data_IF_952266089209
#
_entry.id   IF_952266089209
#
_cell.length_a   1.000
_cell.length_b   1.000
_cell.length_c   1.000
_cell.angle_alpha   90.00
_cell.angle_beta   90.00
_cell.angle_gamma   90.00
#
_symmetry.space_group_name_H-M   'P 1'
#
loop_
_entity.id
_entity.type
_entity.pdbx_description
1 polymer ?
#
# COMPACT_ATOMS: atom_id res chain seq x y z
N UNK A 1 14.46 39.99 -24.15
CA UNK A 1 14.72 38.82 -22.58
C UNK A 1 15.46 37.68 -23.78
N UNK A 2 16.83 37.39 -22.64
CA UNK A 2 17.66 36.02 -23.02
C UNK A 2 17.23 34.93 -22.94
N UNK A 3 17.09 33.74 -23.87
CA UNK A 3 16.95 33.00 -24.01
C UNK A 3 17.08 31.53 -22.22
N UNK A 4 16.20 30.77 -21.93
CA UNK A 4 16.18 30.19 -20.41
C UNK A 4 17.69 29.33 -20.62
N UNK A 5 18.59 29.73 -19.42
CA UNK A 5 19.56 28.98 -19.18
C UNK A 5 19.43 27.73 -18.27
N UNK A 6 19.91 26.23 -19.10
CA UNK A 6 19.96 25.34 -18.26
C UNK A 6 21.29 24.77 -18.11
N UNK A 7 21.23 23.96 -16.87
CA UNK A 7 22.82 23.32 -16.73
C UNK A 7 22.65 21.67 -15.67
N UNK A 8 23.32 21.07 -16.16
CA UNK A 8 23.21 20.13 -15.64
C UNK A 8 24.52 19.29 -14.44
N UNK A 9 23.92 20.31 -13.93
CA UNK A 9 25.29 20.24 -12.45
C UNK A 9 24.75 21.08 -11.45
N UNK A 10 24.20 20.63 -10.15
CA UNK A 10 23.76 21.80 -9.02
C UNK A 10 24.60 22.69 -8.87
N UNK A 11 24.25 24.09 -9.05
CA UNK A 11 25.14 25.28 -8.78
C UNK A 11 24.08 26.44 -8.82
N UNK A 12 24.59 27.64 -8.67
CA UNK A 12 24.10 28.71 -8.39
C UNK A 12 24.03 29.12 -9.69
N UNK A 13 22.71 30.12 -9.90
CA UNK A 13 22.85 30.69 -11.16
C UNK A 13 24.01 31.46 -11.24
N UNK A 14 24.42 32.42 -13.02
CA UNK A 14 25.84 33.14 -12.83
C UNK A 14 25.31 34.21 -12.65
N UNK A 15 24.09 34.65 -12.65
CA UNK A 15 23.47 35.60 -12.78
C UNK A 15 22.92 36.60 -11.95
N UNK A 16 22.36 36.10 -11.08
CA UNK A 16 21.35 36.45 -10.15
C UNK A 16 21.32 35.58 -8.64
N UNK A 17 22.68 35.37 -8.32
CA UNK A 17 22.86 34.65 -7.08
C UNK A 17 22.17 33.75 -6.25
N UNK A 18 21.10 33.40 -6.80
CA UNK A 18 19.99 32.71 -6.48
C UNK A 18 20.27 30.94 -6.46
N UNK A 19 19.86 30.12 -5.48
CA UNK A 19 19.55 28.92 -5.60
C UNK A 19 18.72 28.25 -6.58
N UNK A 20 19.61 27.22 -7.72
CA UNK A 20 19.01 26.64 -8.54
C UNK A 20 17.78 25.49 -8.32
N UNK A 21 16.56 25.50 -8.31
CA UNK A 21 15.44 24.95 -8.11
C UNK A 21 15.39 23.26 -9.19
N UNK A 22 15.44 22.10 -8.74
CA UNK A 22 15.78 21.44 -9.19
C UNK A 22 14.25 21.02 -10.59
N UNK A 23 14.03 21.35 -11.55
CA UNK A 23 13.03 20.94 -12.71
C UNK A 23 13.09 19.41 -13.47
N UNK A 24 12.36 18.84 -11.90
CA UNK A 24 13.05 17.15 -13.37
C UNK A 24 12.05 17.21 -14.32
N UNK A 25 12.24 17.08 -15.48
CA UNK A 25 11.45 16.25 -16.38
C UNK A 25 10.36 16.18 -16.54
N UNK A 26 9.30 16.49 -16.15
CA UNK A 26 7.96 16.45 -16.66
C UNK A 26 7.17 16.13 -17.79
N UNK A 27 7.84 15.45 -18.66
CA UNK A 27 7.65 14.21 -19.90
C UNK A 27 5.77 13.93 -19.88
N UNK A 28 5.05 14.67 -20.11
CA UNK A 28 4.03 14.42 -20.44
C UNK A 28 2.81 14.28 -19.87
N UNK A 29 2.86 14.32 -18.02
CA UNK A 29 1.44 14.17 -17.42
C UNK A 29 0.35 15.22 -17.37
N UNK A 30 -0.82 14.74 -18.55
CA UNK A 30 -1.85 15.94 -18.50
C UNK A 30 -2.91 15.84 -17.17
N UNK A 31 -3.00 17.23 -16.92
CA UNK A 31 -3.95 17.03 -15.67
C UNK A 31 -4.99 17.32 -15.93
N UNK A 32 -6.13 15.81 -15.92
CA UNK A 32 -7.23 15.84 -16.38
C UNK A 32 -8.27 16.61 -14.64
N UNK A 33 -9.16 17.52 -15.66
CA UNK A 33 -10.00 18.26 -14.25
C UNK A 33 -11.38 17.28 -14.58
N UNK A 34 -11.67 16.56 -13.49
CA UNK A 34 -13.22 16.00 -13.38
C UNK A 34 -14.17 16.89 -12.34
N UNK A 35 -15.47 16.75 -12.79
CA UNK A 35 -16.72 17.38 -12.27
C UNK A 35 -16.73 16.67 -11.15
N UNK A 36 -16.65 16.92 -9.88
CA UNK A 36 -17.28 16.76 -8.82
C UNK A 36 -18.38 15.70 -8.91
N UNK A 37 -19.71 15.44 -9.08
CA UNK A 37 -20.68 14.82 -9.72
C UNK A 37 -20.21 13.02 -10.31
N UNK A 38 -19.08 13.50 -11.12
CA UNK A 38 -18.43 12.42 -12.20
C UNK A 38 -17.91 11.57 -11.02
N UNK A 39 -16.73 13.06 -10.57
CA UNK A 39 -16.01 11.87 -9.13
C UNK A 39 -17.24 11.06 -8.37
N UNK A 40 -17.83 11.10 -7.95
CA UNK A 40 -18.84 10.30 -7.07
C UNK A 40 -19.19 9.36 -7.70
N UNK A 41 -20.11 9.58 -9.12
CA UNK A 41 -20.57 8.65 -9.54
C UNK A 41 -19.89 7.55 -10.28
N UNK A 42 -18.48 7.80 -10.83
CA UNK A 42 -17.40 6.73 -10.93
C UNK A 42 -16.76 6.15 -9.37
N UNK A 43 -17.28 6.67 -8.29
CA UNK A 43 -16.86 5.69 -6.86
C UNK A 43 -15.68 5.58 -7.23
N UNK A 44 -15.04 7.15 -7.43
CA UNK A 44 -13.40 7.39 -6.88
C UNK A 44 -12.72 7.39 -5.44
N UNK A 45 -12.28 5.99 -5.17
CA UNK A 45 -11.87 5.97 -3.88
C UNK A 45 -10.20 6.98 -4.06
N UNK A 46 -9.52 7.16 -3.00
CA UNK A 46 -8.56 7.44 -2.64
C UNK A 46 -7.74 7.36 -1.18
N UNK A 47 -6.42 7.08 -1.36
CA UNK A 47 -5.19 6.57 -0.18
C UNK A 47 -4.32 7.71 -0.44
N UNK A 48 -3.75 8.20 0.85
CA UNK A 48 -2.58 8.48 1.45
C UNK A 48 -1.45 7.58 1.22
N UNK A 49 -0.22 7.85 0.33
CA UNK A 49 0.34 7.68 0.35
C UNK A 49 1.86 7.48 1.86
N UNK A 50 1.89 6.60 2.47
CA UNK A 50 2.62 6.92 3.79
C UNK A 50 3.73 6.36 3.96
N UNK A 51 5.00 7.02 4.39
CA UNK A 51 5.91 6.46 4.20
C UNK A 51 5.98 5.51 5.50
N UNK A 52 6.36 4.05 5.09
CA UNK A 52 6.09 3.36 6.19
C UNK A 52 7.00 2.06 6.12
N UNK A 53 6.69 0.63 6.74
CA UNK A 53 6.40 -0.63 6.36
C UNK A 53 5.59 -0.81 6.15
N UNK A 54 4.65 -1.55 5.21
CA UNK A 54 3.28 -1.86 4.88
C UNK A 54 3.06 -2.80 5.96
N UNK A 55 1.47 -3.41 6.44
CA UNK A 55 1.40 -4.37 7.27
C UNK A 55 1.22 -5.52 6.21
N UNK A 56 2.35 -6.88 6.38
CA UNK A 56 2.54 -8.16 5.70
C UNK A 56 0.85 -8.51 6.49
N UNK A 57 0.31 -9.23 5.68
CA UNK A 57 -0.18 -10.11 6.05
C UNK A 57 0.19 -11.57 6.13
N UNK A 58 0.15 -12.37 7.13
CA UNK A 58 0.30 -13.65 7.58
C UNK A 58 -0.84 -14.46 8.01
N UNK A 59 -1.15 -14.97 6.63
CA UNK A 59 -2.53 -16.34 6.63
C UNK A 59 -1.98 -17.44 7.40
N UNK A 60 -2.43 -17.43 8.39
CA UNK A 60 -1.89 -19.31 8.69
C UNK A 60 -3.25 -19.67 9.97
N UNK A 61 -3.10 -21.39 9.91
CA UNK A 61 -4.72 -21.78 10.59
C UNK A 61 -3.81 -22.19 11.91
N UNK A 62 -5.09 -22.41 13.01
CA UNK A 62 -4.93 -22.45 14.29
C UNK A 62 -5.76 -23.02 14.63
N UNK A 63 -5.91 -23.56 15.99
CA UNK A 63 -6.84 -24.23 17.02
C UNK A 63 -7.02 -22.98 18.28
N UNK A 64 -8.65 -23.03 18.36
CA UNK A 64 -9.01 -22.49 19.49
C UNK A 64 -8.78 -22.76 21.13
N UNK A 65 -8.79 -22.20 21.68
CA UNK A 65 -9.02 -23.05 23.16
C UNK A 65 -9.63 -21.76 23.94
N UNK A 66 -9.46 -22.10 25.37
CA UNK A 66 -9.99 -21.33 26.47
C UNK A 66 -9.33 -21.32 27.78
N UNK A 67 -8.43 -20.22 28.22
CA UNK A 67 -7.62 -20.08 29.12
C UNK A 67 -8.25 -19.20 30.67
N UNK A 68 -7.44 -18.78 31.16
CA UNK A 68 -7.49 -18.42 32.25
C UNK A 68 -7.87 -16.82 32.31
N UNK A 69 -6.95 -16.48 31.12
CA UNK A 69 -7.53 -14.81 30.66
C UNK A 69 -8.27 -14.67 29.27
N UNK A 70 -9.13 -15.53 29.10
CA UNK A 70 -10.03 -15.71 28.11
C UNK A 70 -10.19 -16.51 26.62
N UNK A 71 -10.24 -16.23 25.71
CA UNK A 71 -10.50 -16.86 24.13
C UNK A 71 -9.40 -16.78 23.32
N UNK A 72 -8.11 -17.73 23.46
CA UNK A 72 -6.96 -17.56 22.76
C UNK A 72 -7.06 -18.32 21.33
N UNK A 73 -6.32 -18.10 20.33
CA UNK A 73 -5.71 -18.71 19.11
C UNK A 73 -4.84 -19.66 19.09
N UNK A 74 -3.96 -20.72 18.74
CA UNK A 74 -2.68 -21.21 19.12
C UNK A 74 -2.40 -21.34 17.39
N UNK A 75 -1.47 -20.60 17.16
CA UNK A 75 -1.15 -20.73 15.90
C UNK A 75 0.31 -20.86 15.45
N UNK A 76 0.73 -21.68 14.24
CA UNK A 76 2.27 -22.15 14.03
C UNK A 76 2.79 -21.00 13.04
N UNK A 77 3.95 -20.99 13.49
CA UNK A 77 4.60 -19.83 12.35
C UNK A 77 5.88 -20.27 12.67
N UNK A 78 6.37 -20.22 10.90
CA UNK A 78 7.90 -20.56 10.55
C UNK A 78 8.67 -19.58 10.58
N UNK A 79 10.16 -19.69 10.22
CA UNK A 79 11.40 -18.95 10.50
C UNK A 79 10.84 -17.51 9.77
N UNK A 80 9.79 -17.35 9.11
CA UNK A 80 10.41 -16.25 7.90
C UNK A 80 9.05 -15.36 8.98
N UNK A 81 8.10 -15.71 9.54
CA UNK A 81 6.46 -15.49 9.61
C UNK A 81 7.11 -14.65 10.94
N UNK A 82 7.36 -16.05 11.93
CA UNK A 82 7.95 -15.42 13.58
C UNK A 82 8.98 -14.49 13.52
N UNK A 83 9.77 -14.53 12.23
CA UNK A 83 10.95 -13.03 11.96
C UNK A 83 9.95 -11.31 12.06
N UNK A 84 8.72 -11.74 11.50
CA UNK A 84 7.64 -10.74 11.20
C UNK A 84 6.72 -10.01 12.09
N UNK A 85 6.40 -11.33 13.13
CA UNK A 85 5.32 -11.35 14.00
C UNK A 85 5.87 -10.63 15.89
N UNK A 86 5.17 -9.63 16.18
CA UNK A 86 5.65 -9.02 17.23
C UNK A 86 4.38 -8.95 18.44
N UNK A 87 4.76 -9.45 19.89
CA UNK A 87 3.63 -8.94 20.53
C UNK A 87 2.86 -7.51 19.96
N UNK A 88 1.93 -7.49 20.55
CA UNK A 88 1.04 -6.61 20.43
C UNK A 88 0.00 -5.97 18.82
N UNK A 89 0.95 -6.91 17.69
CA UNK A 89 0.38 -6.76 16.26
C UNK A 89 -1.10 -7.33 16.26
N UNK A 90 -2.13 -6.67 15.45
CA UNK A 90 -3.78 -6.68 15.54
C UNK A 90 -3.55 -8.28 14.29
N UNK A 91 -4.23 -8.94 15.20
CA UNK A 91 -4.78 -10.24 13.85
C UNK A 91 -6.12 -10.16 14.18
N UNK A 92 -6.90 -10.63 12.40
CA UNK A 92 -8.06 -11.02 12.24
C UNK A 92 -7.93 -12.73 12.19
N UNK A 93 -9.23 -13.35 13.03
CA UNK A 93 -9.50 -14.58 13.10
C UNK A 93 -11.28 -15.22 12.66
N UNK A 94 -11.07 -15.84 11.45
CA UNK A 94 -11.67 -15.74 11.31
C UNK A 94 -11.94 -17.74 11.41
N UNK A 95 -13.15 -17.89 11.70
CA UNK A 95 -14.01 -19.14 12.43
C UNK A 95 -14.21 -20.12 11.67
N UNK A 96 -13.98 -21.61 10.88
CA UNK A 96 -14.15 -22.06 9.68
C UNK A 96 -15.65 -22.66 9.91
N UNK A 97 -16.25 -22.45 10.65
CA UNK A 97 -17.53 -22.79 11.08
C UNK A 97 -18.60 -21.91 11.54
N UNK A 98 -18.09 -19.83 11.07
CA UNK A 98 -18.78 -19.46 11.43
C UNK A 98 -18.82 -17.93 10.32
N UNK A 99 -19.82 -17.32 9.76
CA UNK A 99 -19.08 -16.10 8.94
C UNK A 99 -18.66 -15.06 9.61
N UNK A 100 -18.60 -15.12 10.75
CA UNK A 100 -17.87 -13.85 11.84
C UNK A 100 -16.29 -13.94 11.82
N UNK A 101 -15.73 -12.28 11.51
CA UNK A 101 -14.54 -12.25 11.54
C UNK A 101 -14.33 -11.74 12.96
N UNK A 102 -13.58 -12.40 13.98
CA UNK A 102 -13.16 -11.63 15.32
C UNK A 102 -12.01 -11.23 15.12
N UNK A 103 -11.81 -9.79 16.27
CA UNK A 103 -10.40 -9.14 16.13
C UNK A 103 -9.77 -9.51 17.89
N UNK A 104 -8.48 -10.05 17.44
CA UNK A 104 -7.30 -10.59 18.50
C UNK A 104 -6.19 -9.64 18.35
N UNK A 105 -5.22 -10.14 19.11
CA UNK A 105 -3.89 -9.18 19.69
C UNK A 105 -3.05 -10.09 20.04
N UNK A 106 -1.64 -10.62 18.80
CA UNK A 106 -0.87 -11.15 19.48
C UNK A 106 -0.50 -10.41 20.77
N UNK A 107 -0.38 -12.41 21.87
CA UNK A 107 -0.13 -11.86 23.40
C UNK A 107 1.64 -12.32 23.20
N UNK A 108 1.70 -13.91 22.77
CA UNK A 108 3.36 -13.93 22.68
C UNK A 108 3.51 -14.76 21.78
N UNK A 109 4.39 -14.83 21.59
CA UNK A 109 5.38 -16.27 20.38
C UNK A 109 6.08 -16.59 20.96
N UNK A 110 6.38 -18.15 21.31
CA UNK A 110 6.95 -19.24 22.22
C UNK A 110 7.69 -19.83 20.98
N UNK A 111 9.39 -20.19 21.16
CA UNK A 111 9.51 -21.22 20.47
C UNK A 111 9.38 -22.59 20.85
N UNK A 112 8.51 -23.73 20.29
CA UNK A 112 8.29 -24.86 20.43
C UNK A 112 9.73 -25.56 20.21
N UNK A 113 10.55 -25.89 21.40
CA UNK A 113 11.72 -26.50 20.67
C UNK A 113 11.48 -28.15 20.76
N UNK A 114 10.40 -28.45 19.38
CA UNK A 114 10.51 -29.92 18.74
C UNK A 114 11.60 -30.17 17.72
N UNK A 115 12.09 -31.01 17.96
CA UNK A 115 13.42 -31.45 17.31
C UNK A 115 13.34 -31.22 15.67
N UNK A 116 12.05 -32.08 14.88
CA UNK A 116 11.58 -31.66 13.63
C UNK A 116 11.27 -30.29 13.05
N UNK A 117 10.38 -29.83 13.91
CA UNK A 117 9.47 -28.80 12.98
C UNK A 117 10.12 -27.57 13.85
N UNK A 118 11.13 -26.38 13.08
CA UNK A 118 11.61 -25.09 13.42
C UNK A 118 9.84 -24.30 13.52
N UNK A 119 8.83 -24.40 14.80
CA UNK A 119 7.61 -23.68 14.86
C UNK A 119 7.80 -23.20 15.85
N UNK A 120 7.16 -21.85 15.75
CA UNK A 120 6.56 -20.83 16.63
C UNK A 120 5.74 -21.10 16.67
N UNK A 121 5.13 -20.89 18.29
CA UNK A 121 3.71 -20.76 18.48
C UNK A 121 3.25 -19.72 19.38
N UNK A 122 2.48 -19.25 18.15
CA UNK A 122 1.84 -17.27 18.53
C UNK A 122 0.54 -17.72 19.11
N UNK A 123 0.27 -16.68 20.28
CA UNK A 123 -1.31 -16.98 20.80
C UNK A 123 -1.75 -15.29 20.84
N UNK A 124 -2.73 -15.94 19.80
CA UNK A 124 -3.43 -14.32 19.48
C UNK A 124 -5.04 -14.43 20.71
N UNK A 125 -4.44 -13.61 21.48
CA UNK A 125 -6.12 -13.13 22.28
C UNK A 125 -7.00 -12.38 21.46
N UNK A 126 -8.09 -13.09 21.98
CA UNK A 126 -9.08 -12.35 21.07
C UNK A 126 -9.81 -10.63 22.28
N UNK A 127 -10.19 -9.72 21.46
CA UNK A 127 -10.42 -8.83 22.18
C UNK A 127 -11.49 -8.67 22.66
N UNK A 128 -12.83 -9.25 21.98
CA UNK A 128 -14.06 -9.18 21.97
C UNK A 128 -14.75 -10.89 21.50
N UNK A 129 -15.12 -11.46 22.27
CA UNK A 129 -15.76 -12.93 21.62
C UNK A 129 -16.05 -13.69 23.00
N UNK A 130 -17.75 -13.43 22.78
CA UNK A 130 -18.50 -14.19 23.44
C UNK A 130 -18.79 -15.25 22.74
N UNK A 131 -18.05 -16.00 22.29
CA UNK A 131 -18.17 -17.65 21.53
C UNK A 131 -18.33 -18.55 22.62
N UNK A 132 -19.08 -19.84 22.33
CA UNK A 132 -19.36 -21.00 22.78
C UNK A 132 -18.13 -21.68 22.17
N UNK A 133 -16.92 -21.85 22.57
CA UNK A 133 -15.79 -22.63 22.26
C UNK A 133 -16.55 -23.98 22.00
N UNK A 134 -16.16 -24.44 20.90
CA UNK A 134 -16.66 -26.02 20.05
C UNK A 134 -15.07 -26.98 20.33
N UNK A 135 -15.11 -28.28 21.12
CA UNK A 135 -13.87 -28.88 20.67
C UNK A 135 -13.39 -29.19 19.19
N UNK A 136 -11.82 -29.19 19.35
CA UNK A 136 -11.66 -29.16 17.88
C UNK A 136 -11.54 -28.03 16.52
N UNK A 137 -12.10 -26.61 16.75
CA UNK A 137 -12.33 -25.78 16.39
C UNK A 137 -11.38 -25.01 15.78
N UNK A 138 -11.30 -25.10 13.98
CA UNK A 138 -10.05 -24.70 14.02
C UNK A 138 -10.77 -23.11 12.87
N UNK A 139 -9.43 -22.39 13.46
CA UNK A 139 -9.34 -20.55 13.01
C UNK A 139 -8.50 -20.40 11.71
N UNK A 140 -8.74 -19.86 10.89
CA UNK A 140 -8.17 -18.90 9.97
C UNK A 140 -8.04 -17.79 11.06
N UNK A 141 -6.04 -17.40 11.30
CA UNK A 141 -5.37 -15.96 11.71
C UNK A 141 -5.13 -15.78 10.35
N UNK A 142 -5.50 -14.30 10.36
CA UNK A 142 -4.74 -13.85 9.43
C UNK A 142 -4.07 -12.33 10.23
N UNK A 143 -2.37 -12.22 10.62
CA UNK A 143 -2.09 -11.67 11.30
C UNK A 143 -1.26 -10.14 10.33
N UNK A 144 -1.01 -9.15 11.12
CA UNK A 144 -0.81 -8.14 10.40
C UNK A 144 0.07 -7.65 10.93
N UNK A 145 1.43 -7.99 10.02
CA UNK A 145 2.72 -7.88 10.47
C UNK A 145 3.40 -6.75 10.22
N UNK A 146 3.77 -5.89 10.55
CA UNK A 146 5.22 -5.36 9.99
C UNK A 146 6.35 -5.22 10.19
N UNK A 147 6.99 -5.45 9.09
CA UNK A 147 8.60 -5.75 8.84
C UNK A 147 9.50 -4.18 9.11
N UNK A 148 10.13 -4.70 10.36
CA UNK A 148 10.87 -3.63 10.55
C UNK A 148 12.07 -3.53 9.46
N UNK A 149 12.54 -2.32 9.03
CA UNK A 149 14.00 -2.80 8.39
C UNK A 149 13.74 -1.27 7.07
N UNK A 150 12.75 -0.88 6.35
CA UNK A 150 13.20 -0.18 5.26
C UNK A 150 11.51 0.78 4.67
N UNK A 151 12.19 1.91 5.68
CA UNK A 151 11.17 2.81 5.04
C UNK A 151 10.82 3.40 4.18
N UNK A 152 9.74 2.97 2.87
CA UNK A 152 9.63 3.44 1.68
C UNK A 152 8.38 3.93 1.93
N UNK A 153 8.14 4.44 0.70
CA UNK A 153 6.83 5.33 0.44
C UNK A 153 5.91 4.30 -0.69
N UNK A 154 5.09 3.48 0.55
CA UNK A 154 3.54 2.39 -0.40
C UNK A 154 2.62 2.89 -0.17
N UNK A 155 1.93 2.58 -1.73
CA UNK A 155 0.32 2.64 -2.00
C UNK A 155 -0.13 1.41 -2.08
N UNK A 156 -1.60 1.34 -2.05
CA UNK A 156 -2.02 -0.19 -2.11
C UNK A 156 -1.95 -0.30 -3.02
N UNK A 157 -2.18 -1.96 -3.73
CA UNK A 157 -1.52 -2.37 -4.93
C UNK A 157 -2.73 -2.08 -5.91
N UNK A 158 -3.75 -1.96 -5.77
CA UNK A 158 -5.17 -1.54 -6.69
C UNK A 158 -5.31 -0.13 -7.10
N UNK A 159 -4.04 0.83 -6.49
CA UNK A 159 -3.78 1.97 -7.35
C UNK A 159 -2.90 1.86 -8.31
N UNK A 160 -1.65 1.14 -8.39
CA UNK A 160 -0.91 0.66 -9.61
C UNK A 160 -1.49 0.26 -10.95
N UNK A 161 -1.53 1.56 -11.78
CA UNK A 161 -2.01 0.65 -13.31
C UNK A 161 -0.38 0.31 -13.91
N UNK A 162 -1.02 -1.25 -13.94
CA UNK A 162 0.10 -1.91 -15.34
C UNK A 162 -0.71 -1.46 -16.60
N UNK A 163 -0.02 -0.83 -17.07
CA UNK A 163 0.02 -1.49 -19.05
C UNK A 163 1.34 -1.81 -18.99
N UNK A 164 1.10 -3.18 -20.16
CA UNK A 164 2.60 -3.78 -20.36
C UNK A 164 3.72 -3.14 -20.89
N UNK A 165 3.64 -1.58 -21.25
CA UNK A 165 4.67 -0.94 -21.55
C UNK A 165 4.88 -0.01 -20.37
N UNK A 166 4.22 0.74 -19.16
CA UNK A 166 4.27 1.26 -18.25
C UNK A 166 3.92 1.09 -16.94
N UNK A 167 4.40 1.09 -15.91
CA UNK A 167 4.06 1.25 -14.56
C UNK A 167 3.69 2.75 -14.25
N UNK A 168 2.19 3.03 -14.12
CA UNK A 168 1.78 4.51 -13.56
C UNK A 168 0.85 4.67 -12.14
N UNK A 169 0.63 5.32 -11.42
CA UNK A 169 -0.53 6.07 -10.47
C UNK A 169 -1.41 7.08 -10.95
N UNK A 170 -2.63 7.19 -10.64
CA UNK A 170 -3.08 8.62 -10.82
C UNK A 170 -3.06 9.07 -8.92
N UNK A 171 -2.42 10.32 -9.39
CA UNK A 171 -2.46 11.52 -8.23
C UNK A 171 -4.02 12.31 -7.90
N UNK A 172 -4.37 12.40 -6.79
CA UNK A 172 -5.36 13.43 -6.88
C UNK A 172 -5.22 14.53 -6.09
N UNK A 173 -5.06 15.53 -6.78
CA UNK A 173 -4.26 17.35 -6.19
C UNK A 173 -5.38 17.92 -5.76
N UNK A 174 -6.48 16.91 -5.60
CA UNK A 174 -7.96 18.05 -4.70
C UNK A 174 -8.75 18.63 -6.23
N UNK A 175 -9.71 19.10 -5.57
CA UNK A 175 -10.86 19.80 -6.40
C UNK A 175 -11.15 18.94 -7.72
N UNK A 176 -11.26 17.88 -7.94
CA UNK A 176 -11.54 17.24 -9.16
C UNK A 176 -10.32 16.92 -10.12
N UNK A 177 -9.15 17.63 -9.68
CA UNK A 177 -7.79 17.62 -10.25
C UNK A 177 -6.87 16.36 -10.04
N UNK A 178 -6.94 15.61 -11.58
CA UNK A 178 -6.20 14.12 -11.21
C UNK A 178 -5.22 14.24 -12.51
N UNK A 179 -3.73 13.66 -12.10
CA UNK A 179 -2.41 13.69 -12.71
C UNK A 179 -2.04 11.97 -12.80
N UNK A 180 -1.89 11.55 -13.83
CA UNK A 180 -1.33 10.13 -14.16
C UNK A 180 0.03 10.65 -13.76
N UNK A 181 0.89 9.37 -13.14
CA UNK A 181 2.45 9.72 -12.97
C UNK A 181 3.10 8.34 -13.32
N UNK A 182 4.12 8.17 -14.03
CA UNK A 182 4.68 7.09 -14.25
C UNK A 182 5.37 6.83 -12.97
N UNK A 183 5.19 5.73 -12.28
CA UNK A 183 6.33 4.98 -11.25
C UNK A 183 7.20 4.01 -11.22
N UNK A 184 8.35 3.80 -10.42
CA UNK A 184 9.16 2.74 -10.31
C UNK A 184 8.84 1.78 -9.03
N UNK A 185 7.61 0.56 -9.48
CA UNK A 185 7.64 0.26 -8.13
C UNK A 185 8.87 -0.78 -7.79
N UNK A 186 8.36 -1.11 -6.48
CA UNK A 186 9.56 -1.80 -5.57
C UNK A 186 8.82 -2.93 -5.31
N UNK A 187 9.41 -3.90 -3.63
CA UNK A 187 8.53 -4.47 -3.52
C UNK A 187 7.40 -4.87 -3.37
N UNK A 188 6.74 -5.38 -3.80
CA UNK A 188 4.95 -5.76 -3.50
C UNK A 188 4.44 -7.17 -2.55
N UNK A 189 3.52 -6.89 -2.22
CA UNK A 189 2.97 -7.95 -1.07
C UNK A 189 1.59 -7.70 -1.69
N UNK A 190 0.58 -8.55 -0.81
CA UNK A 190 -0.66 -8.88 -1.78
C UNK A 190 -1.05 -7.87 -1.32
N UNK A 191 -1.54 -7.15 -0.87
CA UNK A 191 -1.84 -5.69 -0.68
C UNK A 191 -1.16 -4.09 -0.67
N UNK A 192 0.18 -4.35 -0.90
CA UNK A 192 0.66 -3.27 -0.81
C UNK A 192 2.13 -2.94 -2.09
N UNK A 193 2.61 -2.29 -2.52
CA UNK A 193 3.54 -2.17 -3.54
C UNK A 193 4.13 -0.71 -3.15
N UNK A 194 5.34 -1.13 -2.88
CA UNK A 194 6.84 0.08 -2.63
C UNK A 194 6.93 0.74 -3.95
N UNK A 195 6.97 2.09 -3.66
CA UNK A 195 7.36 3.03 -4.97
C UNK A 195 8.84 3.98 -4.33
N UNK A 196 9.43 3.02 -5.33
CA UNK A 196 10.65 3.90 -5.21
C UNK A 196 10.70 5.31 -5.99
N UNK A 197 10.09 5.76 -6.94
CA UNK A 197 10.18 6.62 -7.90
C UNK A 197 8.68 7.20 -8.08
N UNK A 198 8.38 8.67 -8.30
CA UNK A 198 6.83 9.12 -8.81
C UNK A 198 6.00 9.40 -7.99
N UNK A 199 6.10 8.75 -6.76
CA UNK A 199 5.03 8.81 -5.32
C UNK A 199 5.79 9.82 -4.40
N UNK A 200 5.80 10.80 -3.65
CA UNK A 200 5.91 11.20 -2.22
C UNK A 200 4.76 10.76 -0.99
N UNK A 201 5.99 10.98 0.27
CA UNK A 201 5.06 11.12 1.36
C UNK A 201 4.08 11.75 1.60
N UNK A 202 2.75 11.44 1.20
CA UNK A 202 1.50 12.74 1.71
C UNK A 202 0.46 12.70 0.86
N UNK A 203 1.03 12.17 0.00
CA UNK A 203 0.10 12.33 -1.54
C UNK A 203 -0.67 11.47 -2.13
N UNK A 204 -1.51 12.00 -2.66
CA UNK A 204 -3.30 11.32 -2.43
C UNK A 204 -3.16 10.22 -3.63
N UNK A 205 -3.45 9.12 -4.04
CA UNK A 205 -3.23 8.47 -5.00
C UNK A 205 -4.95 7.87 -5.13
N UNK A 206 -4.97 7.48 -6.27
CA UNK A 206 -6.13 7.11 -6.95
C UNK A 206 -6.11 5.55 -6.98
N UNK A 207 -7.27 5.06 -5.82
CA UNK A 207 -7.69 3.24 -6.04
C UNK A 207 -8.42 2.67 -6.47
N UNK A 208 -9.73 3.39 -7.10
CA UNK A 208 -10.77 3.16 -7.83
C UNK A 208 -11.03 4.29 -8.66
N UNK A 209 -11.39 3.43 -9.82
CA UNK A 209 -11.66 4.26 -11.02
C UNK A 209 -10.42 5.02 -11.89
N UNK A 210 -9.26 4.68 -11.36
CA UNK A 210 -7.73 4.91 -11.50
C UNK A 210 -7.47 4.57 -13.23
N UNK A 211 -7.93 3.44 -13.60
CA UNK A 211 -7.96 3.05 -15.45
C UNK A 211 -8.47 4.19 -16.24
N UNK A 212 -10.47 4.75 -15.86
CA UNK A 212 -10.96 5.47 -16.46
C UNK A 212 -10.08 7.03 -16.67
N UNK A 213 -9.38 7.40 -16.08
CA UNK A 213 -8.80 8.53 -15.69
C UNK A 213 -7.69 8.69 -15.73
N UNK A 214 -6.81 7.42 -16.02
CA UNK A 214 -5.82 7.58 -17.03
C UNK A 214 -5.91 7.28 -18.52
N UNK A 215 -7.03 6.56 -18.78
CA UNK A 215 -7.50 6.25 -20.47
C UNK A 215 -7.65 7.74 -20.87
N UNK A 216 -8.69 8.67 -20.07
CA UNK A 216 -8.92 10.00 -20.93
C UNK A 216 -7.67 10.55 -20.70
N UNK A 217 -6.90 10.69 -19.81
CA UNK A 217 -5.86 11.37 -19.98
C UNK A 217 -5.05 11.27 -21.07
N UNK A 218 -4.39 10.24 -21.32
CA UNK A 218 -3.69 9.74 -22.12
C UNK A 218 -4.54 9.92 -23.64
N UNK A 219 -5.44 9.54 -23.87
CA UNK A 219 -6.83 10.29 -24.66
C UNK A 219 -6.15 11.48 -25.48
N UNK A 220 -6.71 12.47 -23.87
CA UNK A 220 -6.35 14.15 -24.12
C UNK A 220 -4.63 13.94 -25.01
N UNK A 221 -3.83 13.90 -24.05
CA UNK A 221 -2.53 14.22 -24.12
C UNK A 221 -1.95 13.73 -25.53
N UNK A 222 -2.79 12.44 -25.94
CA UNK A 222 -2.16 11.67 -27.91
C UNK A 222 -2.99 12.96 -28.83
N UNK A 223 -4.17 13.80 -28.59
CA UNK A 223 -4.51 14.81 -29.46
C UNK A 223 -3.88 16.13 -29.35
N UNK A 224 -3.14 16.19 -28.21
CA UNK A 224 -2.18 17.48 -28.02
C UNK A 224 -0.63 17.24 -28.68
N UNK A 225 -0.47 16.15 -28.84
CA UNK A 225 1.02 15.85 -29.66
C UNK A 225 0.75 15.53 -30.85
N UNK A 226 -0.49 15.82 -31.45
CA UNK A 226 -0.98 15.43 -33.15
C UNK A 226 -1.43 17.15 -33.87
N UNK A 227 -1.48 17.85 -32.52
CA UNK A 227 -1.54 19.57 -33.27
C UNK A 227 -0.38 20.01 -33.92
N UNK A 228 0.11 20.17 -35.10
CA UNK A 228 1.34 21.01 -35.22
C UNK A 228 1.94 22.03 -35.01
N UNK A 229 3.23 21.93 -34.55
CA UNK A 229 3.77 23.42 -33.80
C UNK A 229 3.94 24.27 -35.06
N UNK A 230 2.50 25.20 -35.23
CA UNK A 230 2.37 26.39 -36.35
C UNK A 230 3.77 27.11 -35.90
N UNK A 231 4.49 27.63 -36.92
CA UNK A 231 5.75 28.47 -37.11
C UNK A 231 5.90 30.05 -36.98
#
# INVERSE_FOLDING_TARGET
MTPGFRSDKPGKSPFMDMDLVPVYEDEGATVVTLRPEIVQNLGVRTHQATRGAPPRRIVTTGYMFRDAKGLTALVDLFDREAAAVRPGQIAEVRILDTPTVYHGVVDSIESDIDIGARAFKARIRMTHADIVLRPNMLAEVVILATVAGRQAIYIPREALIRTGQRNAVVLALGAGRFQPVEVTPGVETDDWVEIQRGVKEGDVVVTSGQFLIDSEANVRASFQRMEPVEK
#
